data_IF_883094472145
#
_entry.id   IF_883094472145
#
_cell.length_a   1.000
_cell.length_b   1.000
_cell.length_c   1.000
_cell.angle_alpha   90.00
_cell.angle_beta   90.00
_cell.angle_gamma   90.00
#
_symmetry.space_group_name_H-M   'P 1'
#
loop_
_entity.id
_entity.type
_entity.pdbx_description
1 polymer ?
#
# COMPACT_ATOMS: atom_id res chain seq x y z
N UNK A 1 75.19 29.56 -28.96
CA UNK A 1 75.18 30.94 -28.80
C UNK A 1 73.89 31.11 -29.03
N UNK A 2 73.46 32.52 -28.08
CA UNK A 2 71.89 33.61 -28.79
C UNK A 2 71.76 33.95 -30.01
N UNK A 3 71.34 34.67 -30.44
CA UNK A 3 69.77 34.65 -29.95
C UNK A 3 68.91 33.41 -30.16
N UNK A 4 67.29 32.76 -30.71
CA UNK A 4 66.92 34.24 -31.45
C UNK A 4 65.08 33.91 -31.63
N UNK A 5 64.61 34.76 -31.91
CA UNK A 5 62.75 34.63 -31.66
C UNK A 5 62.12 34.45 -32.82
N UNK A 6 61.15 33.35 -32.41
CA UNK A 6 59.75 34.01 -33.46
C UNK A 6 58.48 34.21 -32.87
N UNK A 7 57.98 34.52 -33.81
CA UNK A 7 56.40 34.71 -32.49
C UNK A 7 55.83 33.73 -32.59
N UNK A 8 54.51 33.70 -31.36
CA UNK A 8 53.48 32.84 -31.52
C UNK A 8 52.06 33.84 -30.84
N UNK A 9 51.03 34.34 -31.31
CA UNK A 9 50.72 35.12 -30.43
C UNK A 9 49.38 33.97 -29.72
N UNK A 10 48.96 34.81 -27.90
CA UNK A 10 47.91 33.66 -27.65
C UNK A 10 46.79 34.14 -27.61
N UNK A 11 45.54 33.62 -28.42
CA UNK A 11 44.33 34.14 -28.08
C UNK A 11 44.03 33.50 -26.60
N UNK A 12 43.35 34.46 -25.94
CA UNK A 12 43.20 34.55 -24.67
C UNK A 12 41.10 34.21 -25.36
N UNK A 13 40.53 32.47 -25.36
CA UNK A 13 39.27 32.61 -24.99
C UNK A 13 38.91 32.78 -23.53
N UNK A 14 37.87 33.65 -23.44
CA UNK A 14 36.90 34.51 -22.38
C UNK A 14 36.06 33.02 -22.78
N UNK A 15 35.79 31.81 -22.02
CA UNK A 15 34.75 30.56 -21.37
C UNK A 15 33.73 31.56 -20.60
N UNK A 16 32.40 32.40 -21.41
CA UNK A 16 31.51 33.43 -20.82
C UNK A 16 30.74 32.03 -20.15
N UNK A 17 30.90 31.62 -18.54
CA UNK A 17 30.34 31.18 -17.76
C UNK A 17 28.27 31.87 -17.91
N UNK A 18 27.57 31.60 -18.56
CA UNK A 18 25.67 31.65 -18.95
C UNK A 18 25.66 31.12 -17.24
N UNK A 19 26.05 31.82 -16.05
CA UNK A 19 25.12 31.19 -14.45
C UNK A 19 23.67 31.77 -14.84
N UNK A 20 23.09 30.36 -15.32
CA UNK A 20 21.34 30.71 -15.01
C UNK A 20 21.00 30.67 -13.93
N UNK A 21 19.88 31.37 -13.38
CA UNK A 21 19.34 31.33 -12.18
C UNK A 21 18.92 30.21 -11.82
N UNK A 22 19.22 29.41 -10.58
CA UNK A 22 18.72 28.51 -10.31
C UNK A 22 17.45 29.30 -9.61
N UNK A 23 16.33 29.00 -10.16
CA UNK A 23 15.03 29.21 -9.39
C UNK A 23 14.82 28.41 -8.25
N UNK A 24 15.67 28.69 -7.10
CA UNK A 24 15.40 28.48 -5.51
C UNK A 24 14.05 28.04 -5.67
N UNK A 25 13.52 26.57 -5.07
CA UNK A 25 12.25 26.45 -4.64
C UNK A 25 12.24 27.08 -3.27
N UNK A 26 11.58 28.50 -3.17
CA UNK A 26 11.15 28.43 -1.97
C UNK A 26 11.13 27.58 -0.69
N UNK A 27 11.79 27.28 0.19
CA UNK A 27 11.97 26.59 1.34
C UNK A 27 10.73 27.24 2.22
N UNK A 28 9.76 25.94 2.36
CA UNK A 28 8.61 26.71 3.36
C UNK A 28 9.28 26.75 5.02
N UNK A 29 9.08 28.11 5.13
CA UNK A 29 9.38 28.67 6.65
C UNK A 29 9.04 27.60 7.84
N UNK A 30 9.90 27.31 8.94
CA UNK A 30 9.64 26.72 10.27
C UNK A 30 8.36 26.27 10.59
N UNK A 31 7.32 26.99 10.32
CA UNK A 31 5.69 26.97 11.04
C UNK A 31 5.59 25.68 10.35
N UNK A 32 5.61 24.71 11.17
CA UNK A 32 4.98 22.97 10.70
C UNK A 32 3.44 23.25 10.33
N UNK A 33 3.06 23.14 9.29
CA UNK A 33 1.47 23.14 8.84
C UNK A 33 0.61 21.88 9.79
N UNK A 34 -0.29 22.65 10.16
CA UNK A 34 -1.37 22.23 11.56
C UNK A 34 -2.21 21.34 10.37
N UNK A 35 -2.80 20.07 11.58
CA UNK A 35 -3.87 19.51 10.84
C UNK A 35 -4.70 20.75 10.45
N UNK A 36 -5.93 20.31 9.29
CA UNK A 36 -7.06 21.01 9.61
C UNK A 36 -8.48 20.76 10.86
N UNK A 37 -8.76 21.65 11.22
CA UNK A 37 -9.70 21.41 12.50
C UNK A 37 -10.98 20.42 12.35
N UNK A 38 -11.46 20.34 11.60
CA UNK A 38 -12.31 19.45 10.97
C UNK A 38 -11.67 18.80 9.66
N UNK A 39 -11.94 18.11 9.33
CA UNK A 39 -11.29 16.23 8.45
C UNK A 39 -12.65 15.69 7.60
N UNK A 40 -12.11 14.80 6.97
CA UNK A 40 -13.51 13.88 6.63
C UNK A 40 -14.11 12.98 8.08
N UNK A 41 -15.35 12.93 7.91
CA UNK A 41 -15.98 12.23 8.48
C UNK A 41 -16.57 10.54 8.50
N UNK A 42 -15.50 10.27 7.25
CA UNK A 42 -16.09 8.62 6.83
C UNK A 42 -15.61 7.47 7.43
N UNK A 43 -15.97 6.90 8.01
CA UNK A 43 -15.81 5.58 8.93
C UNK A 43 -16.29 6.26 10.16
N UNK A 44 -16.63 7.48 10.73
CA UNK A 44 -16.77 7.95 12.27
C UNK A 44 -16.34 9.34 12.41
N UNK A 45 -17.48 10.15 12.86
CA UNK A 45 -17.30 11.26 13.41
C UNK A 45 -16.22 11.66 14.25
N UNK A 46 -15.15 10.70 14.76
CA UNK A 46 -13.86 11.06 15.91
C UNK A 46 -12.87 11.11 15.02
N UNK A 47 -12.49 10.18 13.63
CA UNK A 47 -11.74 9.79 12.59
C UNK A 47 -11.69 11.29 11.99
N UNK A 48 -12.58 11.87 11.87
CA UNK A 48 -12.24 13.70 11.20
C UNK A 48 -11.76 14.61 12.34
N UNK A 49 -11.42 14.54 13.29
CA UNK A 49 -11.02 14.91 14.66
C UNK A 49 -9.34 15.00 14.59
N UNK A 50 -9.44 16.25 15.04
CA UNK A 50 -7.47 16.32 14.83
C UNK A 50 -7.31 15.69 16.16
N UNK A 51 -5.66 15.89 16.31
CA UNK A 51 -4.95 14.59 17.42
C UNK A 51 -5.27 13.42 17.64
N UNK A 52 -5.10 12.79 18.63
CA UNK A 52 -5.08 11.52 19.16
C UNK A 52 -6.40 11.04 19.32
N UNK A 53 -7.15 10.21 18.23
CA UNK A 53 -8.56 8.90 18.79
C UNK A 53 -7.58 7.68 19.35
N UNK A 54 -8.14 7.50 20.59
CA UNK A 54 -8.26 6.02 21.36
C UNK A 54 -9.19 5.94 22.35
N UNK A 55 -10.31 4.42 22.37
CA UNK A 55 -9.94 4.67 23.28
C UNK A 55 -10.02 4.05 24.61
N UNK A 56 -9.01 4.81 25.60
CA UNK A 56 -9.01 4.13 27.26
C UNK A 56 -9.44 3.60 27.45
N UNK A 57 -9.57 2.36 28.33
CA UNK A 57 -10.65 1.27 29.09
C UNK A 57 -9.37 -0.08 29.82
N UNK A 58 -9.93 0.02 30.85
CA UNK A 58 -9.35 -1.17 31.65
C UNK A 58 -8.71 -2.20 30.42
N UNK A 59 -7.42 -2.07 31.61
CA UNK A 59 -6.43 -3.41 30.62
C UNK A 59 -5.92 -2.91 29.25
N UNK A 60 -6.34 -1.80 28.53
CA UNK A 60 -5.80 -1.22 27.65
C UNK A 60 -4.30 -0.61 27.54
N UNK A 61 -3.66 -1.24 27.15
CA UNK A 61 -2.23 -0.57 27.07
C UNK A 61 -2.08 0.83 26.59
N UNK A 62 -0.96 1.82 27.49
CA UNK A 62 -0.93 3.29 27.07
C UNK A 62 -0.31 3.35 26.11
N UNK A 63 -0.69 3.94 24.68
CA UNK A 63 0.29 4.27 23.64
C UNK A 63 1.47 4.79 23.52
N UNK A 64 2.32 4.12 22.54
CA UNK A 64 3.74 4.73 22.86
C UNK A 64 4.07 6.05 22.76
N UNK A 65 5.07 6.50 23.83
CA UNK A 65 5.27 8.12 23.89
C UNK A 65 6.30 8.53 22.61
N UNK A 66 6.65 7.66 21.91
CA UNK A 66 7.37 7.93 20.86
C UNK A 66 6.92 7.82 19.28
N UNK A 67 5.55 8.63 19.15
CA UNK A 67 4.71 8.84 17.83
C UNK A 67 4.78 9.97 17.25
N UNK A 68 5.31 10.65 16.41
CA UNK A 68 5.70 11.58 15.59
C UNK A 68 5.23 11.29 14.27
N UNK A 69 4.50 11.24 13.55
CA UNK A 69 3.75 10.66 12.19
C UNK A 69 2.59 11.81 12.17
N UNK A 70 2.91 12.67 11.54
CA UNK A 70 1.75 13.82 11.40
C UNK A 70 0.49 13.22 11.03
N UNK A 71 0.30 12.05 10.28
CA UNK A 71 -0.96 11.45 10.77
C UNK A 71 -0.74 9.82 10.67
N UNK A 72 -1.25 8.63 11.26
CA UNK A 72 -1.44 7.36 11.28
C UNK A 72 -2.53 6.45 11.79
N UNK A 73 -2.61 5.41 11.62
CA UNK A 73 -4.04 4.62 11.82
C UNK A 73 -3.64 3.12 12.46
N UNK A 74 -4.19 2.27 13.00
CA UNK A 74 -3.87 1.19 13.61
C UNK A 74 -5.52 0.54 13.54
N UNK A 75 -5.60 -0.50 12.55
CA UNK A 75 -7.26 -1.28 12.14
C UNK A 75 -6.74 -2.73 11.88
N UNK A 76 -8.26 -3.09 12.27
CA UNK A 76 -7.96 -4.92 12.34
C UNK A 76 -8.25 -4.79 10.39
N UNK A 77 -7.79 -5.76 10.34
CA UNK A 77 -7.78 -6.03 8.45
C UNK A 77 -9.62 -6.62 7.93
N UNK A 78 -9.78 -7.63 8.97
CA UNK A 78 -10.75 -8.54 8.61
C UNK A 78 -12.12 -7.65 8.70
N UNK A 79 -12.31 -7.04 9.67
CA UNK A 79 -13.83 -6.66 10.12
C UNK A 79 -13.47 -5.44 10.07
N UNK A 80 -12.42 -4.66 9.84
CA UNK A 80 -12.29 -3.04 9.56
C UNK A 80 -12.57 -2.41 10.89
N UNK A 81 -12.44 -2.56 11.97
CA UNK A 81 -12.38 -1.84 13.39
C UNK A 81 -11.10 -0.80 13.36
N UNK A 82 -11.01 0.45 13.43
CA UNK A 82 -9.58 1.26 13.95
C UNK A 82 -10.05 0.89 15.20
N UNK A 83 -8.89 0.96 15.88
CA UNK A 83 -8.10 0.40 16.93
C UNK A 83 -8.05 2.12 17.74
N UNK A 84 -7.30 2.56 17.06
CA UNK A 84 -6.68 4.27 17.65
C UNK A 84 -5.67 4.48 15.64
N UNK A 85 -6.08 5.82 15.97
CA UNK A 85 -6.12 6.87 15.18
C UNK A 85 -5.08 8.32 14.95
N UNK A 86 -4.42 9.39 14.74
CA UNK A 86 -4.27 10.71 15.01
C UNK A 86 -4.24 11.27 13.53
N UNK A 87 -5.12 12.70 13.77
CA UNK A 87 -5.24 12.78 12.13
C UNK A 87 -5.88 12.20 11.08
N UNK A 88 -6.62 11.29 11.14
CA UNK A 88 -6.59 9.99 10.57
C UNK A 88 -6.89 10.43 8.85
N UNK A 89 -7.72 11.53 8.69
CA UNK A 89 -8.17 11.95 7.48
C UNK A 89 -7.45 13.36 7.05
N UNK A 90 -6.11 13.48 7.44
CA UNK A 90 -5.21 14.53 7.09
C UNK A 90 -4.59 14.35 5.66
N UNK A 91 -5.22 15.45 4.33
CA UNK A 91 -4.47 14.95 3.41
C UNK A 91 -2.99 15.36 3.50
N UNK A 92 -2.28 14.19 3.00
CA UNK A 92 -1.04 14.45 2.66
C UNK A 92 0.12 13.80 1.71
N UNK A 93 1.04 14.47 0.87
CA UNK A 93 1.78 13.58 0.00
C UNK A 93 1.77 12.29 0.67
N UNK A 94 1.38 11.70 -0.58
CA UNK A 94 1.77 9.70 -0.01
C UNK A 94 2.59 9.31 -0.38
N UNK A 95 4.05 9.83 -1.66
CA UNK A 95 5.34 9.44 -1.65
C UNK A 95 4.78 7.85 -2.38
N UNK A 96 5.69 6.96 -2.43
CA UNK A 96 5.52 5.20 -3.51
C UNK A 96 4.64 4.83 -2.21
N UNK A 97 3.92 5.14 -1.30
CA UNK A 97 2.29 4.55 -1.10
C UNK A 97 1.55 4.49 -1.68
N UNK A 98 1.19 5.47 -2.81
CA UNK A 98 0.22 5.82 -3.95
C UNK A 98 0.61 4.45 -4.77
N UNK A 99 1.98 3.86 -4.89
CA UNK A 99 1.74 2.54 -5.73
C UNK A 99 0.55 0.93 -4.75
N UNK A 100 0.44 1.32 -4.36
CA UNK A 100 -0.43 0.16 -3.56
C UNK A 100 -2.41 0.68 -4.42
N UNK A 101 -2.70 2.22 -4.86
CA UNK A 101 -3.57 2.31 -5.68
C UNK A 101 -3.00 1.87 -6.74
N UNK A 102 -2.29 1.89 -7.15
CA UNK A 102 -1.18 1.44 -8.80
C UNK A 102 -2.29 0.13 -8.88
N UNK A 103 -1.15 -0.71 -8.33
CA UNK A 103 -1.33 -2.28 -7.82
C UNK A 103 -2.82 -2.88 -7.76
N UNK A 104 -3.93 -2.06 -6.62
CA UNK A 104 -5.10 -2.43 -7.10
C UNK A 104 -6.05 -2.31 -8.27
N UNK A 105 -5.43 -1.04 -8.74
CA UNK A 105 -5.89 -0.63 -10.07
C UNK A 105 -5.96 -1.30 -11.31
N UNK A 106 -4.34 -1.88 -11.50
CA UNK A 106 -3.61 -2.12 -12.66
C UNK A 106 -3.20 -3.77 -12.65
N UNK A 107 -3.21 -4.30 -11.49
CA UNK A 107 -2.70 -5.37 -11.51
C UNK A 107 -3.60 -6.64 -12.02
N UNK A 108 -4.88 -6.35 -12.08
CA UNK A 108 -5.82 -7.29 -11.64
C UNK A 108 -6.67 -7.22 -13.75
N UNK A 109 -5.63 -6.09 -14.68
CA UNK A 109 -6.06 -6.18 -15.63
C UNK A 109 -4.71 -6.71 -16.97
N UNK A 110 -3.82 -6.78 -16.12
CA UNK A 110 -2.77 -7.43 -16.85
C UNK A 110 -2.04 -8.52 -16.38
N UNK A 111 -2.25 -9.92 -17.67
CA UNK A 111 -1.61 -10.99 -17.18
C UNK A 111 -0.25 -11.27 -16.29
N UNK A 112 0.14 -12.15 -15.64
CA UNK A 112 1.33 -12.18 -15.13
C UNK A 112 2.52 -12.73 -16.01
N UNK A 113 2.14 -13.45 -16.87
CA UNK A 113 2.83 -14.18 -18.13
C UNK A 113 2.98 -13.19 -19.19
N UNK A 114 2.29 -12.01 -19.57
CA UNK A 114 2.33 -11.39 -20.42
C UNK A 114 3.76 -10.76 -20.60
N UNK A 115 4.20 -10.65 -21.66
CA UNK A 115 5.24 -10.03 -22.16
C UNK A 115 5.47 -8.39 -23.14
N UNK A 116 6.11 -7.79 -22.50
CA UNK A 116 6.11 -5.96 -23.48
C UNK A 116 7.42 -6.06 -23.53
N UNK A 117 7.48 -5.36 -25.28
CA UNK A 117 8.80 -4.50 -25.33
C UNK A 117 9.33 -3.59 -25.02
N UNK A 118 9.60 -3.10 -23.94
CA UNK A 118 10.03 -1.22 -23.64
C UNK A 118 10.56 -0.91 -24.72
N UNK A 119 9.24 0.77 -24.92
CA UNK A 119 10.06 1.65 -25.91
C UNK A 119 10.64 2.61 -24.73
N UNK A 120 11.43 3.71 -25.77
CA UNK A 120 11.95 5.15 -25.39
C UNK A 120 11.31 5.89 -24.55
N UNK A 121 9.70 6.12 -25.67
CA UNK A 121 8.61 6.98 -24.95
C UNK A 121 8.58 6.59 -23.73
N UNK A 122 7.88 4.96 -23.05
CA UNK A 122 7.68 4.60 -21.91
C UNK A 122 8.57 4.90 -20.54
N UNK A 123 9.56 5.45 -20.66
CA UNK A 123 10.58 5.52 -19.89
C UNK A 123 10.99 7.16 -20.26
N UNK A 124 10.79 8.12 -20.90
CA UNK A 124 10.41 9.38 -21.19
C UNK A 124 9.56 9.83 -20.18
N UNK A 125 9.88 11.04 -19.03
CA UNK A 125 9.51 11.70 -18.17
C UNK A 125 9.46 11.22 -16.85
N UNK A 126 10.07 9.57 -16.50
CA UNK A 126 10.48 9.35 -15.66
C UNK A 126 11.32 10.30 -14.64
N UNK A 127 11.19 10.74 -13.53
CA UNK A 127 11.85 11.77 -12.96
C UNK A 127 13.21 11.72 -12.03
N UNK A 128 14.41 12.38 -12.50
CA UNK A 128 15.41 12.44 -12.43
C UNK A 128 15.88 11.83 -10.99
N UNK A 129 14.99 12.48 -9.94
CA UNK A 129 15.12 11.78 -8.29
C UNK A 129 14.28 10.81 -8.30
N UNK A 130 13.86 9.90 -8.83
CA UNK A 130 12.83 8.40 -8.89
C UNK A 130 13.72 7.50 -8.49
N UNK A 131 12.98 6.66 -7.47
CA UNK A 131 13.62 4.97 -7.40
C UNK A 131 13.00 4.31 -8.88
N UNK A 132 14.04 3.81 -9.12
CA UNK A 132 14.04 2.99 -10.13
C UNK A 132 14.44 1.32 -9.98
N UNK A 133 14.30 0.46 -10.52
CA UNK A 133 14.33 -0.69 -10.75
C UNK A 133 15.32 -1.11 -11.73
N UNK A 134 15.21 0.02 -12.66
CA UNK A 134 16.56 -0.72 -13.66
C UNK A 134 16.21 -1.13 -15.17
N UNK A 135 14.91 -0.94 -15.63
CA UNK A 135 14.08 -1.33 -16.93
C UNK A 135 15.08 -0.53 -18.08
N UNK A 136 15.02 -1.31 -19.10
CA UNK A 136 15.73 -0.62 -20.26
C UNK A 136 14.78 -1.07 -21.61
N UNK A 137 14.70 -0.10 -22.50
CA UNK A 137 14.24 0.27 -23.71
C UNK A 137 15.18 -0.86 -24.82
N UNK A 138 14.25 -1.26 -25.76
CA UNK A 138 14.51 -2.60 -26.43
C UNK A 138 14.77 -4.14 -25.89
N UNK A 139 14.29 -4.02 -24.63
CA UNK A 139 14.55 -5.03 -23.51
C UNK A 139 12.49 -5.40 -23.33
N UNK A 140 12.76 -7.07 -23.09
CA UNK A 140 11.21 -7.61 -23.49
C UNK A 140 11.19 -7.76 -21.85
N UNK A 141 10.23 -7.77 -20.80
CA UNK A 141 10.21 -7.48 -19.99
C UNK A 141 8.50 -8.45 -19.13
N UNK A 142 8.22 -9.34 -18.65
CA UNK A 142 7.09 -10.24 -18.18
C UNK A 142 6.47 -9.13 -16.78
N UNK A 143 4.82 -8.92 -17.05
CA UNK A 143 4.28 -8.15 -16.36
C UNK A 143 4.98 -8.79 -14.83
N UNK A 144 5.33 -9.98 -14.63
CA UNK A 144 5.89 -10.17 -13.33
C UNK A 144 7.22 -9.91 -13.07
N UNK A 145 7.88 -9.15 -13.44
CA UNK A 145 8.98 -8.75 -13.48
C UNK A 145 9.07 -7.26 -12.92
N UNK A 146 7.80 -6.48 -14.05
CA UNK A 146 7.71 -4.97 -14.17
C UNK A 146 7.13 -4.98 -12.67
N UNK A 147 5.66 -5.85 -12.20
CA UNK A 147 5.41 -5.65 -10.72
C UNK A 147 6.29 -6.14 -9.68
N UNK A 148 7.32 -7.09 -9.69
CA UNK A 148 8.76 -7.19 -8.81
C UNK A 148 9.32 -5.50 -8.75
N UNK A 149 10.10 -5.70 -9.46
CA UNK A 149 10.46 -4.12 -9.48
C UNK A 149 9.78 -2.80 -8.87
N UNK A 150 8.45 -2.51 -8.73
CA UNK A 150 7.13 -1.64 -8.56
C UNK A 150 7.07 -2.19 -7.06
N UNK A 151 7.17 -3.38 -6.44
CA UNK A 151 7.38 -3.51 -5.32
C UNK A 151 8.37 -3.24 -4.71
N UNK A 152 9.57 -4.17 -4.80
CA UNK A 152 10.89 -4.45 -3.99
C UNK A 152 11.69 -3.08 -4.17
N UNK A 153 12.23 -2.73 -5.43
CA UNK A 153 13.07 -1.61 -5.24
C UNK A 153 11.84 -0.58 -5.86
N UNK A 154 10.52 -0.40 -5.72
CA UNK A 154 10.01 0.87 -5.60
C UNK A 154 9.57 1.83 -6.81
N UNK A 155 10.71 1.11 -8.37
CA UNK A 155 10.52 1.38 -9.48
C UNK A 155 9.80 2.10 -9.90
N UNK A 156 9.63 3.54 -10.40
CA UNK A 156 8.79 4.39 -11.10
C UNK A 156 8.87 3.88 -12.90
N UNK A 157 10.32 3.50 -13.02
CA UNK A 157 10.05 2.84 -14.72
C UNK A 157 9.41 1.86 -14.71
N UNK A 158 9.28 0.54 -14.00
CA UNK A 158 7.71 0.08 -14.03
C UNK A 158 6.86 0.30 -13.94
N UNK A 159 6.28 1.13 -12.75
CA UNK A 159 5.11 1.72 -13.48
C UNK A 159 4.30 2.70 -14.72
N UNK A 160 6.06 3.58 -15.19
CA UNK A 160 5.52 3.76 -16.49
C UNK A 160 5.36 3.09 -17.66
N UNK A 161 6.09 1.38 -17.56
CA UNK A 161 5.92 0.39 -18.63
C UNK A 161 4.14 0.15 -18.23
N UNK A 162 4.27 -0.06 -16.92
CA UNK A 162 2.96 -0.94 -16.78
C UNK A 162 2.04 -0.08 -16.82
N UNK A 163 1.63 1.55 -16.72
CA UNK A 163 0.64 2.35 -17.45
C UNK A 163 0.63 3.01 -18.81
N UNK A 164 1.41 2.66 -19.48
CA UNK A 164 1.50 2.22 -20.87
C UNK A 164 1.09 1.26 -21.08
N UNK A 165 0.86 0.11 -21.00
CA UNK A 165 0.47 -1.47 -21.06
C UNK A 165 -1.31 -1.24 -20.35
N UNK A 166 -1.62 -0.29 -19.71
CA UNK A 166 -2.73 0.25 -19.28
C UNK A 166 -3.24 1.30 -20.06
N UNK A 167 -2.49 1.86 -21.04
CA UNK A 167 -3.06 2.79 -22.31
C UNK A 167 -2.61 4.40 -21.65
N UNK A 168 -1.77 4.52 -20.98
CA UNK A 168 -1.02 5.49 -20.29
C UNK A 168 -1.09 5.89 -19.34
N UNK A 169 -0.12 7.13 -18.79
CA UNK A 169 -0.18 7.88 -17.84
C UNK A 169 -1.91 8.35 -17.34
N UNK A 170 -2.14 9.08 -18.25
CA UNK A 170 -3.59 9.90 -18.31
C UNK A 170 -4.86 9.01 -18.08
N UNK A 171 -4.89 7.92 -18.76
CA UNK A 171 -5.31 6.21 -18.64
C UNK A 171 -5.54 6.06 -17.17
N UNK A 172 -3.97 5.76 -16.24
CA UNK A 172 -4.03 4.90 -15.48
C UNK A 172 -4.36 6.40 -14.27
N UNK A 173 -4.23 7.61 -14.50
CA UNK A 173 -4.42 8.29 -13.30
C UNK A 173 -5.87 8.47 -13.44
N UNK A 174 -6.61 8.68 -14.48
CA UNK A 174 -8.27 8.21 -14.23
C UNK A 174 -8.92 7.24 -13.57
N UNK A 175 -8.56 6.00 -13.96
CA UNK A 175 -8.28 4.60 -13.52
C UNK A 175 -8.42 5.07 -12.12
N UNK A 176 -7.37 5.60 -11.61
CA UNK A 176 -6.82 5.39 -10.05
C UNK A 176 -7.58 6.43 -8.94
N UNK A 177 -7.80 7.44 -9.55
CA UNK A 177 -8.92 8.07 -9.21
C UNK A 177 -10.23 7.18 -8.80
N UNK A 178 -11.03 7.09 -10.14
CA UNK A 178 -11.62 6.36 -9.93
C UNK A 178 -12.19 5.10 -9.44
N UNK A 179 -10.81 4.44 -8.98
CA UNK A 179 -10.87 3.10 -7.74
C UNK A 179 -10.55 3.69 -6.52
N UNK A 180 -10.71 5.29 -6.37
CA UNK A 180 -10.14 5.63 -5.18
C UNK A 180 -11.79 5.92 -5.08
N UNK A 181 -12.45 6.06 -5.43
CA UNK A 181 -14.07 6.62 -5.49
C UNK A 181 -14.60 5.24 -5.02
N UNK A 182 -14.33 4.20 -6.02
CA UNK A 182 -14.74 3.33 -5.32
C UNK A 182 -14.55 2.15 -4.08
N UNK A 183 -13.52 2.72 -3.65
CA UNK A 183 -12.97 2.73 -2.30
C UNK A 183 -13.25 3.25 -1.22
N UNK A 184 -14.25 4.14 -1.34
CA UNK A 184 -14.08 5.67 -0.75
C UNK A 184 -13.23 6.01 0.23
N UNK A 185 -12.45 6.25 -0.89
CA UNK A 185 -10.60 6.88 -0.67
C UNK A 185 -10.69 8.34 -0.91
N UNK A 186 -11.68 9.06 -0.47
CA UNK A 186 -12.11 10.43 -1.09
C UNK A 186 -11.56 11.72 0.11
N UNK A 187 -10.16 11.13 0.81
CA UNK A 187 -9.40 12.09 0.96
C UNK A 187 -8.02 12.13 -0.18
N UNK A 188 -7.91 11.14 -0.80
CA UNK A 188 -6.94 10.58 -2.11
C UNK A 188 -7.65 11.06 -3.04
N UNK A 189 -6.70 12.34 -3.87
CA UNK A 189 -6.22 12.86 -5.55
C UNK A 189 -5.00 11.99 -6.17
N UNK A 190 -4.81 11.43 -7.16
CA UNK A 190 -4.20 10.81 -7.93
C UNK A 190 -3.57 12.09 -8.90
N UNK A 191 -2.14 12.71 -8.79
CA UNK A 191 -1.55 13.15 -10.14
C UNK A 191 -0.40 12.28 -10.57
N UNK A 192 -0.34 11.91 -10.03
CA UNK A 192 0.88 10.23 -10.92
C UNK A 192 0.79 8.90 -10.07
N UNK A 193 1.23 8.57 -10.58
CA UNK A 193 0.57 6.31 -10.55
C UNK A 193 1.65 5.83 -9.42
N UNK A 194 2.94 6.82 -9.76
CA UNK A 194 4.17 6.49 -9.10
C UNK A 194 3.91 6.62 -7.76
N UNK A 195 3.32 7.96 -7.73
CA UNK A 195 3.31 8.77 -6.10
C UNK A 195 4.53 9.91 -6.24
N UNK A 196 5.30 10.05 -6.75
CA UNK A 196 5.91 11.25 -7.14
C UNK A 196 5.54 12.60 -6.50
N UNK A 197 6.48 13.61 -6.40
CA UNK A 197 5.92 14.76 -6.11
C UNK A 197 5.36 15.98 -6.59
N UNK A 198 4.06 15.79 -6.83
CA UNK A 198 3.52 17.15 -7.50
C UNK A 198 2.33 18.07 -6.81
N UNK A 199 1.94 19.38 -7.43
CA UNK A 199 0.82 19.92 -6.50
C UNK A 199 -0.54 19.03 -7.31
N UNK A 200 -0.85 18.49 -5.94
CA UNK A 200 -2.37 18.30 -5.46
C UNK A 200 -2.32 16.92 -5.23
N UNK A 201 -1.05 16.04 -5.35
CA UNK A 201 -0.64 14.48 -5.23
C UNK A 201 -0.89 14.10 -3.86
N UNK A 202 -1.87 14.18 -3.09
CA UNK A 202 -2.54 13.82 -1.77
C UNK A 202 -3.21 12.88 -1.87
N UNK A 203 -2.74 12.21 -0.17
CA UNK A 203 -4.05 10.63 0.04
C UNK A 203 -3.93 11.20 1.66
N UNK A 204 -4.66 10.65 2.65
CA UNK A 204 -4.90 10.33 4.64
C UNK A 204 -4.04 9.08 4.71
N UNK A 205 -4.10 8.98 6.08
CA UNK A 205 -3.23 7.23 6.43
C UNK A 205 -4.83 6.61 6.49
N UNK A 206 -6.24 6.91 7.01
CA UNK A 206 -7.18 6.44 6.76
C UNK A 206 -7.24 5.54 4.96
N UNK A 207 -7.14 6.61 4.29
CA UNK A 207 -7.49 6.26 2.45
C UNK A 207 -6.24 5.04 2.35
N UNK A 208 -4.65 5.54 2.79
CA UNK A 208 -4.27 4.33 2.49
C UNK A 208 -4.18 2.96 3.08
N UNK A 209 -4.83 2.74 4.20
CA UNK A 209 -5.69 2.05 4.57
C UNK A 209 -6.86 0.92 4.28
N UNK A 210 -7.46 1.77 3.52
CA UNK A 210 -8.52 1.55 2.81
C UNK A 210 -7.78 0.67 1.40
N UNK A 211 -7.17 1.20 1.14
CA UNK A 211 -6.32 0.81 -0.26
C UNK A 211 -5.52 -0.41 0.17
N UNK A 212 -4.87 -0.34 1.22
CA UNK A 212 -4.21 -1.83 1.62
C UNK A 212 -4.62 -3.02 1.87
N UNK A 213 -6.26 -2.23 2.66
CA UNK A 213 -7.20 -3.54 2.89
C UNK A 213 -7.92 -4.51 1.47
N UNK A 214 -8.02 -3.75 0.68
CA UNK A 214 -8.75 -3.92 -0.85
C UNK A 214 -7.33 -4.72 -1.55
N UNK A 215 -6.11 -3.87 -1.82
CA UNK A 215 -5.01 -4.97 -1.94
C UNK A 215 -4.90 -5.90 -1.37
N UNK A 216 -4.61 -6.56 -0.12
CA UNK A 216 -4.29 -7.34 0.52
C UNK A 216 -5.84 -8.59 0.02
N UNK A 217 -6.82 -8.29 -0.32
CA UNK A 217 -7.75 -9.15 -1.21
C UNK A 217 -7.19 -9.91 -1.77
N UNK A 218 -5.99 -9.48 -2.96
CA UNK A 218 -5.63 -9.90 -4.06
C UNK A 218 -4.49 -10.78 -3.74
N UNK A 219 -4.33 -11.78 -4.64
CA UNK A 219 -3.20 -13.60 -4.01
C UNK A 219 -1.86 -12.97 -4.39
N UNK A 220 -2.08 -12.19 -5.99
CA UNK A 220 -0.59 -11.33 -5.74
C UNK A 220 -0.06 -10.33 -5.87
N UNK A 221 -0.94 -9.12 -5.57
CA UNK A 221 -0.71 -8.30 -4.57
C UNK A 221 0.16 -8.70 -3.36
N UNK A 222 -0.62 -9.83 -2.68
CA UNK A 222 0.03 -10.43 -1.71
C UNK A 222 1.37 -10.82 -1.73
N UNK A 223 1.66 -11.46 -2.85
CA UNK A 223 2.78 -11.85 -3.31
C UNK A 223 3.76 -11.05 -3.41
N UNK A 224 3.66 -9.81 -4.13
CA UNK A 224 4.52 -9.30 -4.40
C UNK A 224 5.13 -8.15 -2.95
N UNK A 225 4.19 -7.85 -2.61
CA UNK A 225 4.84 -6.80 -1.22
C UNK A 225 5.05 -8.06 -0.44
N UNK A 226 4.83 -9.39 -0.13
CA UNK A 226 5.60 -10.31 0.89
C UNK A 226 7.13 -10.63 0.21
N UNK A 227 7.06 -10.49 -0.77
CA UNK A 227 8.54 -11.20 -1.49
C UNK A 227 10.15 -9.99 -1.12
N UNK A 228 10.32 -11.01 -0.27
CA UNK A 228 12.01 -10.25 0.37
C UNK A 228 13.16 -9.67 -0.57
N UNK A 229 12.62 -10.63 -1.99
CA UNK A 229 14.18 -10.45 -2.60
C UNK A 229 13.70 -11.25 -3.94
N UNK A 230 13.97 -10.85 -5.36
CA UNK A 230 14.18 -11.45 -6.34
C UNK A 230 15.37 -11.35 -7.44
N UNK A 231 15.57 -11.77 -8.23
CA UNK A 231 16.60 -11.57 -9.34
C UNK A 231 15.71 -10.71 -10.61
N UNK A 232 16.16 -9.73 -10.59
CA UNK A 232 15.67 -8.93 -11.92
C UNK A 232 16.55 -8.86 -13.58
N UNK A 233 15.74 -9.09 -14.87
CA UNK A 233 16.38 -9.43 -15.79
C UNK A 233 17.03 -8.36 -16.17
N UNK A 234 18.34 -7.97 -16.33
CA UNK A 234 19.09 -6.78 -17.01
C UNK A 234 18.93 -6.70 -18.56
N UNK A 235 19.63 -5.89 -18.78
CA UNK A 235 20.21 -5.64 -20.20
C UNK A 235 20.46 -6.75 -21.29
N UNK A 236 19.93 -6.97 -22.50
CA UNK A 236 20.52 -8.55 -22.97
C UNK A 236 21.41 -7.47 -24.07
N UNK A 237 22.52 -7.52 -24.15
CA UNK A 237 23.67 -7.34 -24.72
C UNK A 237 23.40 -8.20 -26.12
N UNK A 238 24.11 -7.52 -27.46
CA UNK A 238 23.67 -8.74 -28.76
C UNK A 238 24.79 -9.46 -28.52
N UNK A 239 24.47 -10.91 -28.67
CA UNK A 239 25.12 -11.94 -29.06
C UNK A 239 25.62 -12.47 -27.46
N UNK A 240 25.15 -12.04 -25.95
CA UNK A 240 24.82 -12.75 -25.15
C UNK A 240 23.69 -13.03 -24.53
N UNK A 241 23.45 -13.90 -23.32
CA UNK A 241 22.60 -14.46 -22.91
C UNK A 241 22.17 -13.31 -21.78
N UNK A 242 21.10 -13.16 -21.46
CA UNK A 242 20.56 -11.82 -20.66
C UNK A 242 21.26 -12.35 -19.29
N UNK A 243 21.86 -11.27 -18.55
CA UNK A 243 22.32 -11.03 -17.34
C UNK A 243 21.45 -10.65 -16.37
N UNK A 244 21.34 -11.09 -14.93
CA UNK A 244 19.99 -10.77 -13.97
C UNK A 244 20.76 -10.26 -12.80
N UNK A 245 20.29 -9.55 -12.09
CA UNK A 245 20.46 -8.53 -10.68
C UNK A 245 19.49 -9.27 -9.62
N UNK A 246 20.61 -9.18 -8.18
CA UNK A 246 19.43 -8.79 -7.30
C UNK A 246 18.84 -8.09 -6.91
N UNK A 247 17.07 -7.98 -6.52
CA UNK A 247 16.85 -6.88 -5.84
C UNK A 247 16.36 -7.19 -4.64
N UNK A 248 15.73 -6.19 -3.68
CA UNK A 248 15.42 -6.35 -2.47
C UNK A 248 14.54 -5.39 -1.96
N UNK A 249 13.52 -5.76 -1.14
CA UNK A 249 12.30 -5.57 -0.96
C UNK A 249 13.12 -4.18 0.55
N UNK A 250 12.43 -2.75 -0.25
CA UNK A 250 12.63 -1.52 0.26
C UNK A 250 12.22 -1.63 1.63
N UNK A 251 10.61 -2.44 1.83
CA UNK A 251 9.93 -2.55 2.96
C UNK A 251 11.11 -3.00 4.25
N UNK A 252 11.86 -2.08 5.56
CA UNK A 252 12.64 -2.28 6.03
C UNK A 252 12.11 -3.46 7.53
N UNK A 253 11.18 -3.47 7.71
CA UNK A 253 10.21 -4.39 8.68
C UNK A 253 10.43 -5.46 7.69
N UNK A 254 10.35 -5.81 6.94
CA UNK A 254 10.12 -7.21 6.38
C UNK A 254 11.77 -7.61 5.98
N UNK A 255 12.55 -6.82 5.91
CA UNK A 255 13.37 -7.16 5.26
C UNK A 255 14.39 -7.44 6.21
N UNK A 256 14.58 -6.74 7.49
CA UNK A 256 15.45 -6.49 8.33
C UNK A 256 16.88 -5.60 8.39
N UNK A 257 16.89 -4.88 7.06
CA UNK A 257 17.88 -4.33 6.16
C UNK A 257 17.63 -2.43 7.97
N UNK A 258 19.38 -2.00 7.05
CA UNK A 258 19.57 -1.08 7.52
C UNK A 258 19.20 -0.63 8.90
N UNK A 259 19.51 -1.47 10.09
CA UNK A 259 19.25 -1.27 10.93
C UNK A 259 18.44 -1.48 12.29
N UNK A 260 17.15 -1.77 11.12
CA UNK A 260 15.95 -2.38 11.45
C UNK A 260 15.82 -4.08 11.77
N UNK A 261 15.27 -4.55 12.80
CA UNK A 261 14.86 -5.86 12.93
C UNK A 261 13.53 -6.34 11.83
N UNK A 262 13.75 -7.68 12.23
CA UNK A 262 12.64 -7.86 11.03
C UNK A 262 11.15 -8.55 11.59
N UNK A 263 10.41 -7.76 11.77
CA UNK A 263 9.14 -7.68 12.63
C UNK A 263 8.55 -8.86 12.53
N UNK A 264 8.12 -9.70 13.83
CA UNK A 264 7.26 -10.92 13.62
C UNK A 264 5.92 -10.58 12.96
N UNK A 265 5.56 -11.45 12.37
CA UNK A 265 4.58 -11.37 11.53
C UNK A 265 4.34 -11.11 10.31
N UNK A 266 4.79 -9.87 10.02
CA UNK A 266 5.00 -8.73 8.59
C UNK A 266 4.79 -9.64 7.71
N UNK A 267 3.76 -9.30 7.11
CA UNK A 267 3.67 -9.45 5.04
C UNK A 267 3.35 -8.71 4.22
N UNK A 268 4.34 -7.36 4.74
CA UNK A 268 4.01 -6.63 3.62
C UNK A 268 3.74 -5.06 3.12
N UNK A 269 2.89 -5.07 2.17
CA UNK A 269 3.04 -3.77 1.75
C UNK A 269 3.85 -3.00 1.25
N UNK A 270 3.54 -1.74 1.80
CA UNK A 270 4.73 -0.74 1.08
C UNK A 270 4.82 0.36 1.79
N UNK A 271 6.74 0.78 1.68
CA UNK A 271 7.00 2.41 1.96
C UNK A 271 7.04 3.47 0.81
N UNK A 272 7.20 4.54 1.13
CA UNK A 272 7.46 5.67 0.34
C UNK A 272 8.15 6.55 1.03
N UNK A 273 8.97 7.64 0.63
CA UNK A 273 9.81 8.73 0.87
C UNK A 273 10.10 9.57 -0.27
N UNK A 274 9.55 10.82 -0.41
CA UNK A 274 9.80 11.87 -1.13
C UNK A 274 10.04 13.45 -0.34
N UNK A 275 10.86 14.74 -1.63
CA UNK A 275 10.50 15.63 -0.54
C UNK A 275 9.88 16.34 0.40
N UNK A 276 8.47 16.53 -0.09
CA UNK A 276 7.58 16.89 0.28
C UNK A 276 6.46 16.03 0.77
N UNK A 277 6.47 14.36 0.51
CA UNK A 277 5.72 13.89 1.37
C UNK A 277 6.81 13.38 3.15
N UNK A 278 7.82 13.46 2.62
CA UNK A 278 8.80 12.84 3.99
C UNK A 278 8.40 11.46 3.94
N UNK A 279 9.01 10.25 5.01
CA UNK A 279 8.70 9.23 5.06
C UNK A 279 7.59 8.79 4.93
N UNK A 280 6.90 7.33 3.96
CA UNK A 280 5.45 7.24 4.87
C UNK A 280 5.73 5.67 4.67
N UNK A 281 5.24 4.95 5.51
CA UNK A 281 4.46 3.34 5.35
C UNK A 281 3.34 3.15 5.69
N UNK A 282 2.82 2.13 5.25
CA UNK A 282 1.49 0.95 5.41
C UNK A 282 2.09 -0.29 5.36
N UNK A 283 1.84 -0.77 6.28
CA UNK A 283 2.12 -2.29 6.28
C UNK A 283 1.32 -3.50 6.70
N UNK A 284 0.74 -4.56 6.98
CA UNK A 284 0.25 -5.52 7.33
C UNK A 284 1.26 -6.74 8.20
N UNK A 285 0.55 -6.86 9.43
CA UNK A 285 0.77 -7.75 10.41
C UNK A 285 0.11 -9.11 10.66
N UNK A 286 0.55 -10.66 10.77
CA UNK A 286 -0.95 -10.75 11.46
C UNK A 286 0.20 -11.75 13.13
N UNK A 287 -0.57 -12.04 14.25
CA UNK A 287 0.02 -12.88 15.34
C UNK A 287 -1.33 -13.34 15.74
N UNK A 288 -1.14 -14.47 16.22
CA UNK A 288 -2.47 -15.00 17.07
C UNK A 288 -3.56 -15.16 16.16
N UNK A 289 -3.50 -14.94 15.45
CA UNK A 289 -4.87 -15.03 14.31
C UNK A 289 -5.11 -13.50 13.91
N UNK A 290 -5.17 -12.66 14.31
CA UNK A 290 -5.68 -11.30 14.33
C UNK A 290 -5.12 -10.61 13.28
N UNK A 291 -5.40 -9.78 12.52
CA UNK A 291 -5.04 -9.33 10.93
C UNK A 291 -4.94 -7.90 11.56
N UNK A 292 -3.74 -7.30 11.64
CA UNK A 292 -3.88 -5.70 11.69
C UNK A 292 -2.83 -4.85 10.37
N UNK A 293 -3.79 -3.83 10.16
CA UNK A 293 -2.87 -2.94 9.23
C UNK A 293 -2.41 -1.39 9.82
N UNK A 294 -1.34 -1.30 9.73
CA UNK A 294 -0.62 0.27 9.92
C UNK A 294 -0.61 1.57 8.81
N UNK A 295 -0.77 2.51 9.01
CA UNK A 295 -0.38 3.52 8.26
C UNK A 295 0.47 4.31 8.70
N UNK A 296 1.26 5.02 8.67
CA UNK A 296 2.43 6.45 9.26
C UNK A 296 2.83 6.93 8.06
N UNK A 297 2.24 8.52 8.13
CA UNK A 297 2.96 9.59 7.04
C UNK A 297 3.55 10.41 8.13
N UNK A 298 4.31 10.66 7.37
CA UNK A 298 5.57 12.10 7.53
C UNK A 298 6.42 12.06 9.21
N UNK A 299 6.93 11.09 9.82
CA UNK A 299 6.94 11.31 11.15
C UNK A 299 8.10 12.28 11.41
N UNK A 300 7.59 13.32 12.05
CA UNK A 300 9.23 14.49 12.29
C UNK A 300 10.01 14.15 13.34
N UNK A 301 9.98 13.04 14.05
CA UNK A 301 11.43 12.70 15.32
C UNK A 301 12.24 12.30 14.62
N UNK A 302 13.30 12.71 15.32
CA UNK A 302 14.69 12.83 15.10
C UNK A 302 15.66 10.86 15.20
N UNK A 303 14.36 9.95 15.40
CA UNK A 303 14.98 8.32 15.42
C UNK A 303 15.12 7.99 14.05
N UNK A 304 16.08 7.16 13.96
CA UNK A 304 16.71 6.72 12.53
C UNK A 304 15.11 5.65 12.25
N UNK A 305 15.34 5.49 10.80
CA UNK A 305 14.09 4.66 10.58
C UNK A 305 12.98 4.89 11.35
N UNK A 306 12.16 6.50 11.67
CA UNK A 306 11.82 6.84 12.89
C UNK A 306 10.14 6.06 11.69
N UNK A 307 9.79 5.58 10.79
CA UNK A 307 8.11 5.42 10.66
C UNK A 307 8.49 3.83 10.41
N UNK A 308 9.14 3.17 10.32
CA UNK A 308 9.01 1.72 10.51
C UNK A 308 9.48 1.69 12.25
N UNK A 309 10.01 2.60 12.73
CA UNK A 309 10.21 2.09 14.73
C UNK A 309 8.34 2.54 15.20
N UNK A 310 7.78 4.00 14.30
CA UNK A 310 6.64 3.84 15.33
C UNK A 310 5.35 2.90 14.17
N UNK A 311 5.79 2.20 13.69
CA UNK A 311 5.07 1.54 12.50
C UNK A 311 5.10 0.23 13.40
N UNK A 312 6.14 -0.37 14.06
CA UNK A 312 6.43 -1.59 14.68
C UNK A 312 5.88 -1.24 16.08
N UNK A 313 5.75 0.35 16.78
CA UNK A 313 5.49 0.56 17.98
C UNK A 313 4.03 0.59 18.26
N UNK A 314 3.47 1.08 16.98
CA UNK A 314 2.06 0.72 16.76
C UNK A 314 1.45 -0.45 16.79
N UNK A 315 1.65 -1.36 15.68
CA UNK A 315 1.66 -2.81 15.62
C UNK A 315 1.44 -3.43 17.06
N UNK A 316 2.46 -3.53 18.03
CA UNK A 316 2.97 -3.94 19.24
C UNK A 316 1.89 -3.28 20.07
N UNK A 317 1.58 -1.97 20.30
CA UNK A 317 0.55 -1.46 21.17
C UNK A 317 -1.09 -1.80 20.44
N UNK A 318 -1.12 -2.52 18.98
CA UNK A 318 -2.07 -2.69 18.13
C UNK A 318 -2.78 -4.07 19.08
N UNK A 319 -1.60 -5.48 18.67
CA UNK A 319 -1.65 -6.43 19.11
C UNK A 319 -2.35 -6.83 20.46
N UNK A 320 -1.56 -6.31 21.70
CA UNK A 320 -2.18 -6.12 22.89
C UNK A 320 -3.56 -5.27 23.46
N UNK A 321 -4.08 -4.46 22.54
CA UNK A 321 -4.96 -3.43 22.47
C UNK A 321 -6.54 -4.33 22.11
N UNK A 322 -6.23 -4.93 20.89
CA UNK A 322 -7.66 -5.64 19.99
C UNK A 322 -8.63 -6.13 20.61
N UNK A 323 -8.31 -6.93 21.74
CA UNK A 323 -9.39 -7.38 22.25
C UNK A 323 -10.14 -6.78 23.33
N UNK A 324 -9.39 -5.40 23.42
CA UNK A 324 -9.98 -4.31 24.85
C UNK A 324 -10.43 -3.38 24.37
N UNK A 325 -9.84 -2.87 23.43
CA UNK A 325 -9.72 -1.40 22.69
C UNK A 325 -11.42 -1.50 21.98
N UNK A 326 -12.06 -0.86 22.61
CA UNK A 326 -13.02 0.01 21.85
C UNK A 326 -12.78 0.47 20.66
N UNK A 327 -13.74 0.06 19.54
CA UNK A 327 -12.72 0.76 17.86
C UNK A 327 -13.25 2.42 18.12
N UNK A 328 -12.81 3.34 17.71
CA UNK A 328 -12.95 4.57 17.58
C UNK A 328 -13.80 5.23 16.21
N UNK A 329 -13.39 4.03 15.43
CA UNK A 329 -14.22 4.05 13.98
C UNK A 329 -14.19 3.23 13.11
N UNK A 330 -14.28 2.78 11.91
CA UNK A 330 -14.33 1.78 11.03
C UNK A 330 -13.76 2.05 9.62
N UNK A 331 -12.96 1.10 9.10
CA UNK A 331 -12.57 1.18 7.39
C UNK A 331 -13.99 0.62 6.78
N UNK A 332 -14.61 1.86 5.96
CA UNK A 332 -15.72 1.40 5.34
C UNK A 332 -15.47 0.38 4.27
N UNK A 333 -16.30 -0.42 4.01
CA UNK A 333 -15.92 -1.18 2.54
C UNK A 333 -16.23 -0.85 1.55
N UNK A 334 -15.74 -1.06 0.34
CA UNK A 334 -15.91 -0.74 -1.15
C UNK A 334 -17.51 -0.29 -1.33
N UNK A 335 -17.58 0.62 -2.46
CA UNK A 335 -19.05 0.60 -2.53
C UNK A 335 -19.72 0.03 -3.46
N UNK A 336 -18.58 -1.45 -4.04
CA UNK A 336 -19.18 -2.60 -4.56
C UNK A 336 -19.75 -3.90 -3.63
N UNK A 337 -19.15 -3.95 -2.60
CA UNK A 337 -19.65 -4.56 -1.55
C UNK A 337 -20.41 -4.00 -0.57
N UNK A 338 -20.98 -2.50 -0.51
CA UNK A 338 -22.62 -1.82 0.00
C UNK A 338 -23.67 -2.62 -0.64
N UNK A 339 -24.77 -3.53 0.16
CA UNK A 339 -25.54 -3.77 -0.53
C UNK A 339 -26.72 -2.59 -1.04
N UNK A 340 -27.45 -2.53 -2.22
CA UNK A 340 -27.71 -1.87 -2.80
C UNK A 340 -28.75 -1.32 -1.63
N UNK A 341 -29.00 -0.66 -0.66
CA UNK A 341 -30.50 -0.15 -0.35
C UNK A 341 -31.46 0.21 -1.30
N UNK A 342 -32.58 -0.63 -1.24
CA UNK A 342 -33.89 -0.45 -2.00
C UNK A 342 -34.72 0.44 -1.48
N UNK A 343 -35.64 1.19 -2.32
CA UNK A 343 -36.73 2.04 -1.73
C UNK A 343 -36.65 3.42 -0.95
N UNK A 344 -36.01 3.75 -2.29
CA UNK A 344 -36.75 5.16 -1.87
C UNK A 344 -37.55 5.68 -2.22
N UNK A 345 -39.05 5.17 -1.84
CA UNK A 345 -40.43 4.91 -1.85
C UNK A 345 -41.56 5.20 -1.05
N UNK A 346 -41.24 6.15 -0.09
CA UNK A 346 -41.97 6.99 1.21
C UNK A 346 -42.91 7.06 1.06
N UNK A 347 -44.48 6.91 0.41
CA UNK A 347 -45.85 7.46 0.30
C UNK A 347 -46.44 6.31 1.53
N UNK A 348 -47.30 7.26 2.27
CA UNK A 348 -48.37 6.32 2.79
C UNK A 348 -49.48 5.56 2.49
N UNK A 349 -49.06 4.42 2.75
CA UNK A 349 -51.15 3.30 2.46
C UNK A 349 -52.26 3.26 3.20
N UNK A 350 -52.88 3.79 2.88
CA UNK A 350 -54.20 4.25 3.54
C UNK A 350 -54.55 2.72 4.09
N UNK A 351 -55.31 2.42 5.42
CA UNK A 351 -55.68 1.09 6.07
C UNK A 351 -56.83 0.51 4.93
N UNK A 352 -56.87 -0.56 5.22
CA UNK A 352 -57.42 -1.69 4.87
C UNK A 352 -57.53 -2.72 6.01
N UNK A 353 -59.09 -3.13 7.14
CA UNK A 353 -59.16 -4.15 7.97
C UNK A 353 -58.97 -5.42 7.16
N UNK A 354 -58.98 -6.43 7.98
CA UNK A 354 -59.23 -7.64 7.55
C UNK A 354 -58.65 -8.73 8.19
N UNK A 355 -59.52 -9.65 8.94
CA UNK A 355 -58.78 -10.37 10.25
C UNK A 355 -58.58 -11.86 10.04
N UNK A 356 -57.22 -12.16 10.47
CA UNK A 356 -57.05 -13.58 11.18
C UNK A 356 -58.08 -15.11 10.50
N UNK A 357 -57.77 -15.93 11.15
CA UNK A 357 -56.61 -17.09 11.63
C UNK A 357 -55.82 -17.64 10.96
N UNK A 358 -54.80 -18.22 11.30
CA UNK A 358 -54.08 -19.32 10.70
C UNK A 358 -54.46 -20.95 11.18
N UNK A 359 -54.25 -21.90 10.81
CA UNK A 359 -53.84 -22.98 11.48
C UNK A 359 -52.29 -23.85 11.33
N UNK A 360 -51.99 -24.40 12.40
CA UNK A 360 -50.75 -25.36 12.73
C UNK A 360 -50.76 -26.49 12.09
N UNK A 361 -49.85 -26.95 11.60
CA UNK A 361 -49.43 -28.46 11.47
C UNK A 361 -48.14 -28.76 12.06
N UNK A 362 -47.61 -29.52 12.42
CA UNK A 362 -46.09 -30.28 12.79
C UNK A 362 -46.16 -31.56 12.13
N UNK A 363 -44.60 -32.08 12.30
CA UNK A 363 -43.75 -33.22 12.10
C UNK A 363 -42.52 -32.91 12.70
N UNK A 364 -42.05 -34.03 13.24
CA UNK A 364 -40.68 -34.26 14.12
C UNK A 364 -39.89 -35.40 13.01
N UNK A 365 -38.30 -35.28 13.10
CA UNK A 365 -37.99 -36.37 12.83
C UNK A 365 -36.08 -35.95 13.72
N UNK A 366 -35.72 -36.75 14.16
CA UNK A 366 -34.62 -37.56 14.94
C UNK A 366 -33.70 -38.73 14.03
N UNK A 367 -32.49 -38.79 14.10
CA UNK A 367 -31.12 -38.28 14.41
C UNK A 367 -30.01 -39.35 14.44
N UNK A 368 -28.66 -38.48 14.33
CA UNK A 368 -27.38 -39.23 14.39
C UNK A 368 -27.29 -39.62 13.35
N UNK A 369 -26.13 -41.13 13.24
CA UNK A 369 -24.54 -40.81 13.82
C UNK A 369 -23.77 -41.01 12.33
N UNK A 370 -22.34 -40.70 12.56
CA UNK A 370 -21.19 -40.66 13.60
C UNK A 370 -20.31 -42.35 12.71
N UNK A 371 -19.22 -41.74 13.17
CA UNK A 371 -17.75 -42.66 12.87
C UNK A 371 -17.19 -42.67 11.29
N UNK A 372 -15.68 -42.81 11.26
CA UNK A 372 -14.42 -43.39 12.21
C UNK A 372 -14.01 -43.95 11.49
N UNK A 373 -12.43 -44.17 11.83
CA UNK A 373 -11.00 -45.21 11.28
C UNK A 373 -9.93 -43.97 11.48
N UNK A 374 -9.30 -44.75 11.79
CA UNK A 374 -7.45 -44.28 12.16
C UNK A 374 -6.78 -44.66 10.79
N UNK A 375 -5.62 -44.33 11.12
CA UNK A 375 -4.57 -44.32 10.30
C UNK A 375 -2.97 -43.73 10.61
N UNK A 376 -2.33 -44.15 11.82
CA UNK A 376 -0.96 -43.94 11.47
C UNK A 376 0.38 -43.79 10.89
N UNK A 377 1.35 -43.04 10.98
CA UNK A 377 2.32 -43.12 9.91
C UNK A 377 3.71 -42.12 10.50
N UNK A 378 4.21 -43.05 11.20
CA UNK A 378 6.07 -42.10 11.86
C UNK A 378 6.61 -42.62 10.55
N UNK A 379 7.93 -42.10 10.24
CA UNK A 379 8.39 -40.53 10.59
C UNK A 379 9.43 -40.58 9.42
N UNK A 380 10.09 -38.68 8.93
CA UNK A 380 11.33 -38.50 9.29
C UNK A 380 11.23 -37.14 9.39
N UNK A 381 12.37 -36.79 10.29
CA UNK A 381 12.63 -35.17 10.30
C UNK A 381 14.15 -35.03 10.49
N UNK A 382 14.71 -34.19 9.66
CA UNK A 382 16.22 -33.68 9.24
C UNK A 382 15.76 -32.07 8.56
N UNK A 383 16.40 -31.25 9.87
CA UNK A 383 16.72 -30.08 8.60
C UNK A 383 15.48 -29.27 8.06
N UNK A 384 14.44 -28.48 9.24
CA UNK A 384 13.18 -28.03 9.35
C UNK A 384 13.03 -26.57 10.01
N UNK A 385 13.92 -26.64 11.17
CA UNK A 385 13.79 -25.60 12.45
C UNK A 385 13.89 -24.29 11.99
N UNK A 386 14.01 -23.31 10.89
CA UNK A 386 14.29 -22.30 10.89
C UNK A 386 13.20 -21.49 9.72
N UNK A 387 12.87 -22.48 9.43
CA UNK A 387 11.88 -22.25 7.87
C UNK A 387 10.68 -22.08 8.31
N UNK A 388 9.62 -22.95 9.24
CA UNK A 388 8.39 -23.60 9.28
C UNK A 388 7.83 -22.28 10.56
N UNK A 389 8.76 -21.61 11.06
CA UNK A 389 7.73 -19.88 11.68
C UNK A 389 7.76 -19.31 10.65
N UNK A 390 8.87 -18.95 10.20
CA UNK A 390 8.92 -18.11 8.51
C UNK A 390 7.52 -18.45 7.32
N UNK A 391 7.56 -19.57 7.12
CA UNK A 391 6.17 -19.90 6.37
C UNK A 391 4.99 -19.42 6.91
N UNK A 392 4.71 -19.70 8.45
CA UNK A 392 3.46 -19.88 8.73
C UNK A 392 2.65 -18.12 8.81
N UNK A 393 3.52 -17.43 9.07
CA UNK A 393 2.96 -16.03 8.96
C UNK A 393 2.32 -15.52 7.42
N UNK A 394 3.63 -15.52 7.10
CA UNK A 394 2.72 -15.45 4.92
C UNK A 394 1.90 -16.05 4.47
N UNK A 395 2.04 -17.35 5.19
CA UNK A 395 1.44 -18.39 4.54
C UNK A 395 -0.07 -18.69 4.71
N UNK A 396 -0.63 -17.78 6.27
CA UNK A 396 -1.98 -17.39 6.54
C UNK A 396 -2.11 -16.74 6.12
N UNK A 397 -1.68 -15.45 6.15
CA UNK A 397 -2.68 -13.98 5.48
C UNK A 397 -2.49 -14.23 3.96
N UNK A 398 -1.69 -15.29 3.41
CA UNK A 398 -1.99 -15.64 1.74
C UNK A 398 -3.27 -16.47 1.48
N UNK A 399 -3.23 -16.97 3.21
CA UNK A 399 -5.16 -18.59 3.03
C UNK A 399 -6.38 -17.68 3.09
N UNK A 400 -6.40 -16.65 3.48
CA UNK A 400 -7.81 -16.05 3.66
C UNK A 400 -8.46 -15.82 2.73
N UNK A 401 -9.85 -15.43 2.51
CA UNK A 401 -10.60 -15.33 1.50
C UNK A 401 -10.85 -14.05 1.17
N UNK A 402 -11.33 -13.53 0.00
CA UNK A 402 -11.79 -12.37 -0.25
C UNK A 402 -13.42 -12.26 0.54
N UNK A 403 -13.43 -10.57 1.13
CA UNK A 403 -14.63 -9.79 2.05
C UNK A 403 -16.31 -10.47 1.76
N UNK A 404 -17.06 -11.14 2.23
CA UNK A 404 -17.84 -11.65 1.85
C UNK A 404 -18.95 -10.97 1.40
N UNK A 405 -18.60 -10.50 0.36
CA UNK A 405 -19.46 -9.61 -0.83
C UNK A 405 -19.24 -9.22 -2.19
N UNK A 406 -17.97 -9.15 -2.42
CA UNK A 406 -17.45 -9.74 -3.79
C UNK A 406 -17.79 -11.08 -4.26
N UNK A 407 -18.84 -11.14 -4.66
CA UNK A 407 -19.61 -12.41 -5.91
C UNK A 407 -18.81 -12.20 -7.25
N UNK A 408 -18.32 -13.02 -7.76
CA UNK A 408 -17.90 -12.56 -9.46
C UNK A 408 -19.34 -12.59 -10.20
N UNK A 409 -19.66 -11.73 -10.68
CA UNK A 409 -20.66 -11.80 -11.58
C UNK A 409 -20.50 -11.98 -13.09
N UNK A 410 -19.98 -13.09 -13.11
CA UNK A 410 -19.60 -13.77 -14.41
C UNK A 410 -20.46 -13.16 -15.60
N UNK A 411 -19.16 -12.22 -16.76
CA UNK A 411 -19.76 -12.35 -18.51
C UNK A 411 -21.08 -12.82 -18.77
N UNK A 412 -22.04 -12.75 -18.51
CA UNK A 412 -23.20 -13.63 -20.24
C UNK A 412 -23.34 -12.57 -21.33
N UNK A 413 -22.24 -13.11 -22.18
CA UNK A 413 -22.46 -12.80 -23.70
C UNK A 413 -21.51 -11.33 -23.97
#
# INVERSE_FOLDING_TARGET
MRKTTVLVASTALLTLSAAFPAVAAEKPDDDKAKPPGKMSEIGGARLGQAGTQVNAGPGVPKLPKKLTGRSWIVADAENGDVLAAHNAHWKLPPASTMKMLFADTVLPKLPKDEKHLVTDEELAGVGAGSSLVGVKEDQTYTVHDLWLGVFLSSGNDAVHVLSAMNGGIDRTVADMNARAEELQALDTHVVSPDGYDAKGQLSSAYDLTLIARSGMQDKDFREYCATVSAEFPGEKKKGKKREHFGIQNTNRLLTGAYGMERYEGIAGVKNGNTTNAGATFTGVAERGGRVLLVTVMNPDGKESNAVYQETARLFDWGFQAAEKAEPVGTLVPPLSAVPATGDASGAPDEGAAGGAPAPAGGGKAQAAAAGGSDGVGTALAVAGASLVMLGAGVYVVNRRRPLPGQGTRGRRR
#
